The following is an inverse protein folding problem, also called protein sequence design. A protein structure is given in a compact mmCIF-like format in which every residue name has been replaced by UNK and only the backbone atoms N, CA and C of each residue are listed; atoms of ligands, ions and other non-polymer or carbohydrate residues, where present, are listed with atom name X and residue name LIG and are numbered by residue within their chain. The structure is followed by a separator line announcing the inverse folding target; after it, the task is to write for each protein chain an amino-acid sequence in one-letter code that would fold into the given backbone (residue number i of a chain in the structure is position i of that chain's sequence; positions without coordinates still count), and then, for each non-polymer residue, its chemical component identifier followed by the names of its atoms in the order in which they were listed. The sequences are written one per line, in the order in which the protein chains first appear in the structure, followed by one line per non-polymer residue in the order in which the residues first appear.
data_IF_658171648618
#
_entry.id   IF_658171648618
#
_cell.length_a   1.000
_cell.length_b   1.000
_cell.length_c   1.000
_cell.angle_alpha   90.00
_cell.angle_beta   90.00
_cell.angle_gamma   90.00
#
_symmetry.space_group_name_H-M   'P 1'
#
loop_
_entity.id
_entity.type
_entity.pdbx_description
1 polymer ?
#
# COMPACT_ATOMS: atom_id res chain seq x y z
N UNK A 1 -22.56 12.95 37.06
CA UNK A 1 -20.72 12.46 36.77
C UNK A 1 -20.85 12.56 35.32
N UNK A 2 -20.25 13.95 34.57
CA UNK A 2 -20.37 14.07 33.14
C UNK A 2 -18.68 13.80 32.48
N UNK A 3 -18.88 12.17 32.04
CA UNK A 3 -17.88 12.05 31.55
C UNK A 3 -16.65 12.90 30.65
N UNK A 4 -15.43 13.53 30.87
CA UNK A 4 -14.40 14.23 30.34
C UNK A 4 -14.15 13.51 28.93
N UNK A 5 -14.94 13.91 27.56
CA UNK A 5 -14.23 13.77 26.88
C UNK A 5 -13.18 14.33 26.08
N UNK A 6 -11.67 13.57 26.46
CA UNK A 6 -10.35 13.90 26.23
C UNK A 6 -10.35 14.22 24.48
N UNK A 7 -10.30 15.81 24.58
CA UNK A 7 -10.60 16.14 23.19
C UNK A 7 -9.11 15.62 22.12
N UNK A 8 -9.39 15.39 20.87
CA UNK A 8 -8.92 16.21 19.78
C UNK A 8 -9.41 16.99 19.14
N UNK A 9 -10.52 17.92 19.93
CA UNK A 9 -11.75 18.47 19.09
C UNK A 9 -11.99 19.68 20.03
N UNK A 10 -11.91 20.46 20.01
CA UNK A 10 -12.39 21.97 20.61
C UNK A 10 -13.22 22.21 19.39
N UNK A 11 -14.70 23.10 19.98
CA UNK A 11 -15.39 23.91 19.23
C UNK A 11 -14.82 24.71 17.80
N UNK A 12 -13.53 25.40 18.31
CA UNK A 12 -12.78 26.40 17.44
C UNK A 12 -12.01 25.50 16.08
N UNK A 13 -12.36 24.46 15.87
CA UNK A 13 -11.34 23.95 14.99
C UNK A 13 -11.21 24.19 13.94
N UNK A 14 -10.71 24.93 13.36
CA UNK A 14 -10.69 24.97 11.92
C UNK A 14 -10.34 23.77 10.71
N UNK A 15 -11.54 23.46 9.94
CA UNK A 15 -11.60 22.16 9.14
C UNK A 15 -11.01 22.86 7.71
N UNK A 16 -9.60 22.42 7.23
CA UNK A 16 -9.33 22.41 5.41
C UNK A 16 -10.11 21.75 5.21
N UNK A 17 -10.21 22.30 3.88
CA UNK A 17 -10.38 21.04 2.56
C UNK A 17 -9.04 19.63 2.38
N UNK A 18 -9.64 18.57 2.38
CA UNK A 18 -8.60 17.61 1.97
C UNK A 18 -7.94 18.12 0.73
N UNK A 19 -6.47 18.25 0.78
CA UNK A 19 -5.46 18.12 -0.09
C UNK A 19 -5.39 16.99 -0.81
N UNK A 20 -6.67 16.85 -1.69
CA UNK A 20 -5.99 15.73 -2.84
C UNK A 20 -4.74 15.98 -3.51
N UNK A 21 -3.48 15.58 -3.05
CA UNK A 21 -2.36 15.43 -3.85
C UNK A 21 -2.08 14.48 -4.87
N UNK A 22 -2.88 14.69 -6.35
CA UNK A 22 -2.45 13.58 -6.81
C UNK A 22 -0.95 13.55 -7.26
N UNK A 23 0.12 14.05 -6.79
CA UNK A 23 1.36 13.06 -6.95
C UNK A 23 1.39 12.20 -6.17
N UNK A 24 1.60 12.02 -5.39
CA UNK A 24 1.51 10.65 -4.45
C UNK A 24 0.68 9.30 -5.28
N UNK A 25 -0.06 9.75 -6.36
CA UNK A 25 -0.70 8.59 -7.09
C UNK A 25 0.20 7.30 -7.91
N UNK A 26 1.70 8.13 -8.24
CA UNK A 26 2.56 7.02 -9.19
C UNK A 26 3.93 6.76 -8.09
N UNK A 27 3.85 7.33 -6.65
CA UNK A 27 4.95 7.13 -6.08
C UNK A 27 4.79 6.10 -5.50
N UNK A 28 5.86 4.96 -5.09
CA UNK A 28 6.64 4.01 -4.22
C UNK A 28 6.85 4.57 -2.89
N UNK A 29 6.52 4.06 -1.81
CA UNK A 29 6.91 4.43 -0.56
C UNK A 29 8.09 3.20 -0.21
N UNK A 30 8.97 4.08 0.16
CA UNK A 30 10.45 3.23 0.52
C UNK A 30 10.29 1.26 0.96
N UNK A 31 9.26 1.03 1.56
CA UNK A 31 8.88 0.22 1.94
C UNK A 31 8.62 -1.10 0.44
N UNK A 32 7.74 -0.10 -0.34
CA UNK A 32 7.50 -0.76 -1.65
C UNK A 32 8.84 -1.15 -2.77
N UNK A 33 10.42 -0.19 -2.17
CA UNK A 33 11.81 -0.33 -3.55
C UNK A 33 12.14 -1.18 -2.75
N UNK A 34 12.36 -1.60 -1.29
CA UNK A 34 12.84 -2.56 -0.98
C UNK A 34 12.41 -4.25 -1.19
N UNK A 35 11.26 -3.91 -1.11
CA UNK A 35 10.22 -5.39 -1.44
C UNK A 35 10.43 -5.80 -2.61
N UNK A 36 10.33 -4.35 -3.89
CA UNK A 36 10.17 -4.85 -4.94
C UNK A 36 11.63 -5.57 -5.55
N UNK A 37 12.86 -4.82 -5.11
CA UNK A 37 14.53 -5.34 -5.02
C UNK A 37 14.42 -7.36 -4.51
N UNK A 38 13.71 -7.33 -3.42
CA UNK A 38 13.53 -8.21 -3.10
C UNK A 38 12.72 -9.63 -3.77
N UNK A 39 12.13 -9.19 -4.91
CA UNK A 39 11.70 -10.46 -5.79
C UNK A 39 12.46 -11.05 -7.27
N UNK A 40 12.55 -12.01 -7.05
CA UNK A 40 13.06 -12.87 -8.08
C UNK A 40 13.16 -12.20 -9.82
N UNK A 41 14.14 -12.69 -10.33
CA UNK A 41 14.32 -12.18 -11.64
C UNK A 41 13.31 -12.88 -12.36
N UNK A 42 12.77 -13.82 -12.27
CA UNK A 42 11.96 -14.17 -13.18
C UNK A 42 10.42 -13.71 -12.85
N UNK A 43 10.21 -13.21 -11.74
CA UNK A 43 8.65 -12.56 -11.15
C UNK A 43 8.91 -11.47 -11.96
N UNK A 44 9.63 -10.54 -11.55
CA UNK A 44 10.18 -8.79 -13.01
C UNK A 44 10.20 -9.24 -14.21
N UNK A 45 10.68 -10.31 -14.80
CA UNK A 45 10.46 -10.12 -15.96
C UNK A 45 9.64 -11.12 -16.87
N UNK A 46 7.95 -10.69 -15.82
CA UNK A 46 7.47 -11.31 -16.69
C UNK A 46 6.61 -10.83 -17.92
N UNK A 47 6.46 -11.64 -18.70
CA UNK A 47 6.05 -10.88 -20.24
C UNK A 47 4.53 -10.31 -20.50
N UNK A 48 3.87 -10.35 -19.05
CA UNK A 48 2.47 -10.19 -18.95
C UNK A 48 1.93 -9.51 -17.70
N UNK A 49 0.96 -9.46 -17.47
CA UNK A 49 0.51 -8.76 -15.95
C UNK A 49 0.09 -9.66 -15.28
N UNK A 50 -0.79 -10.22 -16.18
CA UNK A 50 -1.11 -11.70 -15.16
C UNK A 50 -0.09 -12.97 -15.13
N UNK A 51 1.10 -12.94 -15.62
CA UNK A 51 2.13 -13.80 -15.67
C UNK A 51 2.54 -13.03 -14.27
N UNK A 52 2.71 -11.85 -14.11
CA UNK A 52 3.46 -11.15 -12.95
C UNK A 52 2.55 -11.41 -11.97
N UNK A 53 1.49 -11.36 -11.77
CA UNK A 53 0.39 -11.65 -11.00
C UNK A 53 0.76 -13.00 -10.33
N UNK A 54 0.27 -13.80 -10.83
CA UNK A 54 0.70 -15.09 -10.38
C UNK A 54 1.80 -15.60 -9.81
N UNK A 55 3.22 -15.15 -10.33
CA UNK A 55 4.59 -15.40 -9.93
C UNK A 55 4.21 -14.74 -8.82
N UNK A 56 3.92 -13.21 -8.75
CA UNK A 56 4.08 -12.36 -6.66
C UNK A 56 3.30 -13.29 -5.96
N UNK A 57 2.10 -13.55 -6.48
CA UNK A 57 1.21 -14.24 -5.53
C UNK A 57 2.11 -15.56 -5.30
N UNK A 58 2.91 -16.81 -6.09
CA UNK A 58 3.34 -17.54 -5.52
C UNK A 58 4.45 -16.69 -4.27
N UNK A 59 5.55 -16.08 -5.18
CA UNK A 59 6.30 -15.52 -4.03
C UNK A 59 5.44 -15.33 -2.86
N UNK A 60 4.58 -14.19 -2.33
CA UNK A 60 4.04 -13.97 -1.28
C UNK A 60 2.84 -14.99 -0.47
N UNK A 61 2.95 -16.28 -1.13
CA UNK A 61 2.61 -17.61 -0.31
C UNK A 61 3.76 -18.13 0.25
N UNK A 62 4.81 -18.23 -0.61
CA UNK A 62 6.38 -19.15 -0.20
C UNK A 62 6.94 -17.90 1.32
N UNK A 63 6.77 -16.38 1.13
CA UNK A 63 7.36 -15.89 2.37
C UNK A 63 6.41 -15.36 3.15
N UNK A 64 5.64 -15.97 4.02
CA UNK A 64 4.54 -15.41 4.71
C UNK A 64 5.10 -15.46 5.99
N UNK A 65 6.21 -14.34 6.20
CA UNK A 65 6.35 -13.74 7.43
C UNK A 65 6.14 -12.60 7.87
N UNK A 66 4.95 -12.09 8.29
CA UNK A 66 4.51 -11.01 9.18
C UNK A 66 4.87 -9.74 8.53
N UNK A 67 5.51 -9.49 7.70
CA UNK A 67 5.76 -7.80 7.31
C UNK A 67 5.82 -7.28 6.14
N UNK A 68 5.22 -8.40 5.21
CA UNK A 68 4.68 -8.43 3.64
C UNK A 68 3.21 -7.69 3.30
N UNK A 69 2.54 -7.77 4.73
CA UNK A 69 1.05 -6.97 4.69
C UNK A 69 0.68 -5.98 3.59
N UNK A 70 1.94 -5.19 3.29
CA UNK A 70 1.34 -3.90 2.41
C UNK A 70 1.46 -4.06 1.10
N UNK A 71 2.30 -5.21 0.31
CA UNK A 71 2.23 -5.10 -0.64
C UNK A 71 0.85 -6.14 -1.30
N UNK A 72 0.65 -7.03 -0.55
CA UNK A 72 -1.09 -7.71 -1.26
C UNK A 72 -2.39 -6.36 -1.37
N UNK A 73 -1.83 -5.67 -0.33
CA UNK A 73 -2.79 -4.33 0.13
C UNK A 73 -2.48 -3.25 -1.19
N UNK A 74 -1.27 -2.98 -1.65
CA UNK A 74 -1.11 -1.64 -2.65
C UNK A 74 -1.43 -2.39 -4.00
N UNK A 75 -0.80 -3.73 -4.34
CA UNK A 75 -0.98 -4.24 -5.44
C UNK A 75 -2.18 -4.26 -5.48
N UNK A 76 -3.38 -4.52 -4.74
CA UNK A 76 -4.42 -5.09 -5.41
C UNK A 76 -5.49 -3.91 -5.31
N UNK A 77 -5.01 -2.81 -4.38
CA UNK A 77 -5.80 -1.49 -4.18
C UNK A 77 -5.67 -0.35 -5.66
N UNK A 78 -4.47 -0.23 -6.36
CA UNK A 78 -3.93 -0.05 -7.55
C UNK A 78 -4.34 -0.62 -9.21
N UNK A 79 -3.58 -1.50 -8.81
CA UNK A 79 -4.41 -2.81 -9.95
C UNK A 79 -5.81 -3.21 -10.61
N UNK A 80 -7.03 -2.77 -9.25
CA UNK A 80 -7.64 -2.97 -9.78
C UNK A 80 -8.79 -1.35 -9.79
N UNK A 81 -8.09 -0.75 -9.79
CA UNK A 81 -8.39 0.67 -10.68
C UNK A 81 -7.67 0.93 -11.94
N UNK A 82 -7.15 0.16 -12.67
CA UNK A 82 -6.62 0.26 -14.12
C UNK A 82 -7.52 -0.87 -14.87
#
# INVERSE_FOLDING_TARGET
MLGKSRTRGHSLRIKGKPFRSEMRKNFFTQRVVNLWNSLPKETVEATSVNKFKTRLDRFLHQNQNQNQTSIAKYVRTYMEFT
#
